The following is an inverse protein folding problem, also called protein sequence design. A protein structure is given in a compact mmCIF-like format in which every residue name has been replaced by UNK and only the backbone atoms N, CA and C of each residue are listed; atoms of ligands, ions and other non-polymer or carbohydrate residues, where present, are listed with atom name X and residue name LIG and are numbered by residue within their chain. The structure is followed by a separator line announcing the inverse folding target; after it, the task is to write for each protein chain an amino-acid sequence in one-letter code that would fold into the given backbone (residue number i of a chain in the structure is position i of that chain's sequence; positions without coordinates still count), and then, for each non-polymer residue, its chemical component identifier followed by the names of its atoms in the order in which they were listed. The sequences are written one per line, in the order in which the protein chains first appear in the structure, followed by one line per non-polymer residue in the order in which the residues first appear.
data_IF_465858040475
#
_entry.id   IF_465858040475
#
_cell.length_a   1.000
_cell.length_b   1.000
_cell.length_c   1.000
_cell.angle_alpha   90.00
_cell.angle_beta   90.00
_cell.angle_gamma   90.00
#
_symmetry.space_group_name_H-M   'P 1'
#
loop_
_entity.id
_entity.type
_entity.pdbx_description
1 polymer ?
#
# COMPACT_ATOMS: atom_id res chain seq x y z
N UNK A 1 9.99 11.30 -23.78
CA UNK A 1 10.58 10.01 -22.83
C UNK A 1 9.93 10.21 -21.65
N UNK A 2 10.89 11.50 -20.48
CA UNK A 2 10.19 11.52 -18.76
C UNK A 2 8.81 11.29 -18.85
N UNK A 3 7.89 11.42 -19.30
CA UNK A 3 6.57 10.70 -19.22
C UNK A 3 6.19 9.09 -19.26
N UNK A 4 6.81 8.87 -20.38
CA UNK A 4 7.26 7.32 -20.54
C UNK A 4 7.75 6.49 -19.51
N UNK A 5 8.79 6.83 -19.07
CA UNK A 5 9.56 6.28 -17.86
C UNK A 5 8.64 6.39 -16.77
N UNK A 6 8.39 7.81 -16.21
CA UNK A 6 7.63 7.79 -14.97
C UNK A 6 6.59 6.62 -15.29
N UNK A 7 5.25 6.46 -16.30
CA UNK A 7 4.45 5.48 -16.55
C UNK A 7 5.17 4.22 -16.38
N UNK A 8 6.52 4.07 -17.08
CA UNK A 8 6.73 2.39 -16.69
C UNK A 8 7.58 2.07 -15.82
N UNK A 9 7.94 3.29 -14.49
CA UNK A 9 8.61 2.96 -13.89
C UNK A 9 7.17 2.81 -12.18
N UNK A 10 5.86 3.97 -12.63
CA UNK A 10 4.99 3.49 -11.75
C UNK A 10 3.79 2.36 -11.98
N UNK A 11 3.88 1.55 -13.20
CA UNK A 11 4.12 0.62 -14.04
C UNK A 11 4.62 -1.01 -13.57
N UNK A 12 5.42 -0.66 -13.18
CA UNK A 12 6.39 -1.94 -11.80
C UNK A 12 6.24 -1.71 -10.74
N UNK A 13 5.63 -0.50 -10.23
CA UNK A 13 5.57 -0.30 -8.65
C UNK A 13 3.98 -1.01 -8.20
N UNK A 14 3.03 -0.06 -9.15
CA UNK A 14 1.48 -0.97 -8.77
C UNK A 14 1.12 -0.70 -9.69
N UNK A 15 -0.13 -1.81 -10.30
CA UNK A 15 -1.23 -1.59 -10.88
C UNK A 15 -1.97 -0.59 -11.31
N UNK A 16 -1.89 0.19 -10.04
CA UNK A 16 -3.00 1.64 -10.28
C UNK A 16 -2.65 2.27 -11.08
N UNK A 17 -1.39 2.29 -11.59
CA UNK A 17 -0.71 3.19 -12.64
C UNK A 17 -2.07 3.26 -13.21
N UNK A 18 -2.88 2.69 -14.07
CA UNK A 18 -3.52 2.45 -14.92
C UNK A 18 -4.59 3.53 -14.93
N UNK A 19 -5.22 3.28 -13.50
CA UNK A 19 -6.28 4.62 -13.38
C UNK A 19 -5.86 5.90 -13.19
N UNK A 20 -4.85 6.19 -13.35
CA UNK A 20 -3.95 7.74 -13.55
C UNK A 20 -3.39 7.61 -14.93
N UNK A 21 -2.62 6.45 -16.32
CA UNK A 21 -2.49 6.71 -17.29
C UNK A 21 -3.78 7.09 -18.20
N UNK A 22 -4.31 5.66 -17.94
CA UNK A 22 -6.28 5.78 -19.42
C UNK A 22 -6.41 7.18 -19.09
N UNK A 23 -6.73 7.87 -17.91
CA UNK A 23 -7.69 8.73 -18.19
C UNK A 23 -7.21 10.31 -18.69
N UNK A 24 -5.45 10.30 -18.24
CA UNK A 24 -4.97 11.12 -18.98
C UNK A 24 -4.48 11.32 -20.37
N UNK A 25 -4.08 10.00 -21.05
CA UNK A 25 -4.05 9.90 -22.57
C UNK A 25 -5.60 9.51 -23.14
N UNK A 26 -6.48 9.11 -22.37
CA UNK A 26 -7.90 9.10 -23.06
C UNK A 26 -8.45 10.99 -23.77
N UNK A 27 -8.17 11.49 -22.19
CA UNK A 27 -8.12 12.78 -22.39
C UNK A 27 -7.35 13.94 -23.27
N UNK A 28 -6.27 13.81 -23.32
CA UNK A 28 -5.39 14.03 -24.28
C UNK A 28 -5.57 13.86 -25.89
N UNK A 29 -6.05 12.62 -25.80
CA UNK A 29 -6.72 12.20 -27.42
C UNK A 29 -7.98 13.14 -27.63
N UNK A 30 -8.32 12.81 -26.87
CA UNK A 30 -10.01 13.90 -27.25
C UNK A 30 -10.23 15.32 -27.80
N UNK A 31 -9.02 15.92 -26.91
CA UNK A 31 -8.57 17.47 -26.66
C UNK A 31 -8.09 17.56 -28.21
N UNK A 32 -7.01 16.68 -28.57
CA UNK A 32 -6.85 16.87 -29.52
C UNK A 32 -7.20 17.05 -30.79
N UNK A 33 -8.31 15.79 -30.66
CA UNK A 33 -9.18 15.42 -32.13
C UNK A 33 -10.15 16.67 -31.86
N UNK A 34 -10.80 17.57 -30.60
CA UNK A 34 -11.64 18.21 -30.85
C UNK A 34 -10.58 19.57 -31.11
N UNK A 35 -9.46 20.04 -30.83
CA UNK A 35 -8.14 20.82 -31.48
C UNK A 35 -6.89 20.43 -32.01
N UNK A 36 -7.13 20.26 -33.33
CA UNK A 36 -5.29 19.84 -33.73
C UNK A 36 -4.22 20.47 -33.45
N UNK A 37 -4.41 21.55 -32.92
CA UNK A 37 -3.46 23.16 -32.95
C UNK A 37 -2.23 22.85 -31.86
N UNK A 38 -2.92 21.63 -31.14
CA UNK A 38 -1.96 21.57 -29.99
C UNK A 38 -0.26 21.23 -30.18
N UNK A 39 0.35 21.98 -29.73
CA UNK A 39 2.25 22.25 -29.72
C UNK A 39 2.51 20.52 -29.66
N UNK A 40 1.65 19.40 -28.74
CA UNK A 40 2.50 18.21 -28.55
C UNK A 40 2.29 17.51 -29.49
N UNK A 41 2.99 16.86 -30.57
CA UNK A 41 3.01 15.67 -31.43
C UNK A 41 2.50 14.28 -31.25
N UNK A 42 1.32 14.06 -31.78
CA UNK A 42 1.17 12.28 -31.78
C UNK A 42 1.96 11.52 -31.01
N UNK A 43 3.64 11.75 -32.18
CA UNK A 43 4.71 10.84 -32.21
C UNK A 43 4.91 11.58 -30.66
N UNK A 44 4.66 12.55 -30.33
CA UNK A 44 5.51 12.61 -28.80
C UNK A 44 4.43 11.63 -27.65
N UNK A 45 3.23 11.56 -27.79
CA UNK A 45 2.44 10.87 -27.16
C UNK A 45 3.02 8.78 -27.21
N UNK A 46 3.02 8.83 -28.65
CA UNK A 46 3.56 7.32 -29.30
C UNK A 46 4.55 6.52 -28.30
N UNK A 47 5.47 7.67 -28.43
CA UNK A 47 6.95 7.72 -27.78
C UNK A 47 7.03 7.41 -26.24
N UNK A 48 6.12 8.27 -25.72
CA UNK A 48 5.72 8.11 -24.60
C UNK A 48 5.56 6.94 -23.69
N UNK A 49 4.24 6.39 -24.73
CA UNK A 49 3.33 4.91 -24.23
C UNK A 49 4.82 3.83 -24.69
N UNK A 50 5.69 3.69 -25.81
CA UNK A 50 6.52 2.62 -26.37
C UNK A 50 7.83 2.89 -25.02
N UNK A 51 7.97 4.09 -24.54
CA UNK A 51 9.09 3.61 -23.77
C UNK A 51 8.62 3.52 -22.17
N UNK A 52 7.21 3.46 -21.97
CA UNK A 52 6.48 3.01 -20.97
C UNK A 52 6.45 1.85 -20.99
N UNK A 53 5.51 0.96 -22.03
CA UNK A 53 6.12 -0.13 -22.44
C UNK A 53 7.50 -1.02 -22.36
N UNK A 54 8.34 -0.43 -23.15
CA UNK A 54 9.42 -0.66 -22.75
C UNK A 54 10.03 -1.42 -21.42
N UNK A 55 9.52 -0.29 -21.01
CA UNK A 55 10.12 -0.13 -19.70
C UNK A 55 9.67 -1.33 -18.61
N UNK A 56 8.19 -1.56 -18.62
CA UNK A 56 7.49 -2.38 -17.92
C UNK A 56 6.96 -3.97 -18.35
N UNK A 57 7.03 -4.10 -19.55
CA UNK A 57 7.05 -5.26 -20.27
C UNK A 57 7.56 -6.35 -19.69
N UNK A 58 8.98 -6.34 -19.71
CA UNK A 58 9.86 -7.39 -19.55
C UNK A 58 9.56 -8.18 -17.86
N UNK A 59 8.77 -7.15 -16.71
CA UNK A 59 8.48 -7.84 -15.86
C UNK A 59 6.93 -8.00 -15.80
N UNK A 60 6.13 -7.69 -16.32
CA UNK A 60 4.61 -7.61 -16.30
C UNK A 60 4.60 -9.00 -17.67
N UNK A 61 5.02 -9.03 -18.12
CA UNK A 61 5.01 -10.58 -19.12
C UNK A 61 5.29 -11.74 -18.20
N UNK A 62 5.97 -12.15 -17.16
CA UNK A 62 6.11 -13.30 -16.19
C UNK A 62 4.89 -13.12 -14.82
N UNK A 63 4.63 -11.69 -15.11
CA UNK A 63 4.17 -11.72 -13.16
C UNK A 63 2.96 -11.14 -13.36
N UNK A 64 2.03 -10.62 -14.62
CA UNK A 64 0.84 -9.77 -14.91
C UNK A 64 -0.11 -11.07 -13.94
N UNK A 65 -0.23 -12.22 -14.02
CA UNK A 65 -1.13 -12.66 -13.63
C UNK A 65 -1.34 -12.82 -11.55
N UNK A 66 -0.55 -12.96 -11.11
CA UNK A 66 0.09 -12.99 -9.46
C UNK A 66 -0.37 -11.02 -9.33
N UNK A 67 0.32 -10.81 -9.98
CA UNK A 67 -0.06 -8.91 -10.04
C UNK A 67 -1.40 -8.77 -9.90
N UNK A 68 -2.05 -8.68 -10.82
CA UNK A 68 -3.37 -8.36 -11.01
C UNK A 68 -4.24 -9.30 -10.23
N UNK A 69 -4.02 -10.77 -9.64
CA UNK A 69 -4.61 -11.31 -8.56
C UNK A 69 -4.42 -10.89 -6.90
N UNK A 70 -3.49 -10.41 -6.75
CA UNK A 70 -2.69 -9.30 -5.56
C UNK A 70 -3.53 -8.11 -5.52
N UNK A 71 -3.54 -7.46 -6.44
CA UNK A 71 -4.37 -6.06 -6.76
C UNK A 71 -6.14 -6.15 -6.62
N UNK A 72 -6.30 -7.30 -7.05
CA UNK A 72 -8.21 -7.45 -6.49
C UNK A 72 -8.12 -8.09 -5.35
N UNK A 73 -7.31 -8.95 -4.81
CA UNK A 73 -7.43 -9.26 -3.67
C UNK A 73 -6.68 -7.99 -2.66
N UNK A 74 -5.94 -7.32 -2.69
CA UNK A 74 -5.58 -5.81 -1.78
C UNK A 74 -6.83 -5.35 -1.77
N UNK A 75 -7.59 -5.10 -2.72
CA UNK A 75 -8.49 -3.69 -3.23
C UNK A 75 -9.86 -4.53 -2.20
N UNK A 76 -10.22 -5.71 -1.81
CA UNK A 76 -11.35 -6.20 -1.39
C UNK A 76 -10.72 -6.50 0.27
N UNK A 77 -9.72 -5.76 0.50
CA UNK A 77 -9.44 -5.66 2.56
C UNK A 77 -10.41 -4.86 3.26
N UNK A 78 -11.67 -6.02 3.48
CA UNK A 78 -12.79 -5.23 4.10
C UNK A 78 -12.24 -4.93 5.37
N UNK A 79 -10.96 -5.40 6.12
CA UNK A 79 -10.60 -4.67 7.35
C UNK A 79 -10.11 -3.70 7.66
N UNK A 80 -10.23 -2.68 6.26
CA UNK A 80 -9.92 -1.01 5.62
C UNK A 80 -10.79 -0.67 5.44
N UNK A 81 -11.94 -0.85 5.38
CA UNK A 81 -13.24 -0.47 5.19
C UNK A 81 -13.62 0.61 6.52
N UNK A 82 -14.20 1.75 6.54
CA UNK A 82 -14.49 3.24 7.09
C UNK A 82 -15.92 2.76 7.96
N UNK A 83 -16.54 1.72 6.88
CA UNK A 83 -18.23 1.85 6.99
C UNK A 83 -18.86 1.44 6.07
N UNK A 84 -20.14 1.38 5.70
CA UNK A 84 -20.53 0.80 4.39
C UNK A 84 -19.98 1.57 3.10
N UNK A 85 -20.38 0.93 2.29
CA UNK A 85 -19.98 1.02 0.44
C UNK A 85 -20.68 2.16 0.20
N UNK A 86 -20.13 3.43 -0.64
CA UNK A 86 -20.86 4.05 -0.84
C UNK A 86 -21.60 5.33 -0.07
N UNK A 87 -21.61 5.09 1.24
CA UNK A 87 -22.37 6.09 2.08
C UNK A 87 -21.44 7.34 1.90
N UNK A 88 -22.47 8.50 2.18
CA UNK A 88 -21.60 9.94 2.53
C UNK A 88 -20.84 9.63 3.87
N UNK A 89 -21.76 9.35 5.06
CA UNK A 89 -20.73 8.88 6.23
C UNK A 89 -19.45 8.02 5.98
N UNK A 90 -18.82 7.51 4.88
CA UNK A 90 -17.75 6.58 4.96
C UNK A 90 -16.96 7.62 4.09
N UNK A 91 -17.26 8.19 2.87
CA UNK A 91 -16.45 8.91 2.15
C UNK A 91 -15.93 10.05 3.16
N UNK A 92 -16.91 10.58 3.81
CA UNK A 92 -16.37 11.82 5.01
C UNK A 92 -15.43 11.27 5.30
N UNK A 93 -15.43 10.16 5.98
CA UNK A 93 -14.08 9.03 7.05
C UNK A 93 -13.02 9.39 6.29
N UNK A 94 -13.15 8.99 4.91
CA UNK A 94 -12.25 8.41 4.15
C UNK A 94 -11.84 9.75 3.53
N UNK A 95 -12.06 10.84 3.54
CA UNK A 95 -11.84 11.93 3.06
C UNK A 95 -11.00 12.50 4.42
N UNK A 96 -11.45 12.83 5.65
CA UNK A 96 -10.45 12.63 6.84
C UNK A 96 -9.12 11.95 7.26
N UNK A 97 -9.29 10.67 7.01
CA UNK A 97 -7.95 9.92 7.13
C UNK A 97 -6.76 10.06 5.57
N UNK A 98 -7.59 10.94 4.69
CA UNK A 98 -7.07 10.72 3.48
C UNK A 98 -6.03 12.44 3.76
N UNK A 99 -6.88 13.24 4.33
CA UNK A 99 -5.86 14.33 4.84
C UNK A 99 -5.18 14.45 5.54
N UNK A 100 -5.31 13.47 6.97
CA UNK A 100 -4.58 13.82 7.39
C UNK A 100 -3.24 12.55 7.11
N UNK A 101 -3.47 11.77 6.45
CA UNK A 101 -2.18 10.65 6.59
C UNK A 101 -1.48 10.40 5.18
N UNK A 102 -2.19 11.64 4.51
CA UNK A 102 -1.44 11.73 2.73
C UNK A 102 -0.92 12.98 2.92
N UNK A 103 -0.92 14.09 3.14
CA UNK A 103 -1.16 15.49 3.25
C UNK A 103 -0.42 16.19 4.46
N UNK A 104 -1.22 15.84 5.54
CA UNK A 104 -1.04 16.66 6.83
C UNK A 104 -2.58 17.73 6.97
N UNK A 105 -2.70 17.74 8.48
CA UNK A 105 -3.31 19.23 8.21
C UNK A 105 -3.31 20.54 7.65
N UNK A 106 -2.02 20.57 8.01
CA UNK A 106 -1.42 22.22 7.51
C UNK A 106 -1.24 22.22 5.95
N UNK A 107 -1.01 21.10 4.80
CA UNK A 107 -0.98 21.45 3.96
C UNK A 107 -2.34 21.14 2.80
N UNK A 108 -2.92 20.10 4.28
CA UNK A 108 -4.71 20.36 3.67
C UNK A 108 -5.00 21.34 3.70
N UNK A 109 -5.41 22.26 4.29
CA UNK A 109 -5.79 23.68 4.52
C UNK A 109 -5.17 24.39 3.70
N UNK A 110 -3.63 24.72 3.41
CA UNK A 110 -3.30 25.11 2.13
C UNK A 110 -3.63 25.16 0.65
N UNK A 111 -3.87 23.55 0.64
CA UNK A 111 -4.08 22.88 -0.82
C UNK A 111 -5.66 23.82 -1.10
N UNK A 112 -6.52 23.35 0.36
CA UNK A 112 -7.85 24.09 -0.03
C UNK A 112 -7.75 25.85 -0.65
N UNK A 113 -7.44 26.28 0.54
CA UNK A 113 -6.93 27.86 0.40
C UNK A 113 -6.66 28.06 -0.96
N UNK A 114 -5.61 27.68 -1.94
CA UNK A 114 -5.05 27.66 -3.52
C UNK A 114 -6.51 26.90 -4.09
N UNK A 115 -6.79 26.28 -3.77
CA UNK A 115 -7.91 25.79 -4.72
C UNK A 115 -9.36 26.79 -4.65
N UNK A 116 -9.58 27.28 -3.64
CA UNK A 116 -10.74 28.22 -3.51
C UNK A 116 -10.58 29.30 -3.97
N UNK A 117 -8.88 30.09 -3.53
CA UNK A 117 -8.53 31.07 -4.92
C UNK A 117 -9.11 31.11 -6.05
N UNK A 118 -8.16 29.81 -6.37
CA UNK A 118 -8.25 29.93 -7.76
C UNK A 118 -9.86 30.09 -8.49
N UNK A 119 -10.53 28.83 -8.25
CA UNK A 119 -11.99 28.74 -8.25
C UNK A 119 -12.98 30.47 -8.54
N UNK A 120 -12.46 30.89 -7.09
CA UNK A 120 -13.19 32.60 -6.86
C UNK A 120 -12.87 32.96 -7.99
N UNK A 121 -11.08 33.21 -8.21
CA UNK A 121 -10.50 34.01 -9.39
C UNK A 121 -11.52 33.26 -10.80
N UNK A 122 -11.63 32.15 -11.00
CA UNK A 122 -11.89 31.62 -12.30
C UNK A 122 -13.26 32.02 -12.54
N UNK A 123 -14.31 31.71 -11.62
CA UNK A 123 -15.73 32.28 -11.51
C UNK A 123 -15.87 33.54 -11.95
N UNK A 124 -15.19 34.60 -10.95
CA UNK A 124 -14.87 36.29 -11.32
C UNK A 124 -14.51 36.45 -12.16
N UNK A 125 -13.76 35.35 -13.40
CA UNK A 125 -13.23 35.74 -14.83
C UNK A 125 -12.14 36.88 -14.51
N UNK A 126 -11.18 36.79 -13.43
CA UNK A 126 -10.25 37.62 -12.91
C UNK A 126 -9.19 36.96 -13.38
N UNK A 127 -9.07 36.00 -13.71
CA UNK A 127 -7.94 34.87 -14.36
C UNK A 127 -7.74 35.06 -15.64
N UNK A 128 -6.69 35.29 -16.14
CA UNK A 128 -6.41 35.44 -17.67
C UNK A 128 -5.32 34.05 -17.64
N UNK A 129 -6.09 32.95 -18.09
CA UNK A 129 -5.09 31.78 -18.47
C UNK A 129 -5.12 31.47 -20.05
N UNK A 130 -3.95 30.74 -19.84
CA UNK A 130 -3.23 30.16 -21.05
C UNK A 130 -4.28 28.94 -21.47
N UNK A 131 -5.06 28.64 -22.46
CA UNK A 131 -5.62 26.83 -22.58
C UNK A 131 -4.52 25.89 -22.13
N UNK A 132 -3.02 26.72 -22.48
CA UNK A 132 -1.93 24.86 -22.01
C UNK A 132 -2.04 24.54 -20.81
N UNK A 133 -1.94 25.68 -19.66
CA UNK A 133 -2.08 25.91 -18.37
C UNK A 133 -3.02 25.26 -17.99
N UNK A 134 -4.69 25.60 -18.40
CA UNK A 134 -5.60 24.94 -18.19
C UNK A 134 -5.58 23.56 -18.26
N UNK A 135 -5.18 23.50 -19.78
CA UNK A 135 -5.48 21.95 -20.29
C UNK A 135 -4.23 21.46 -19.26
N UNK A 136 -3.07 21.49 -18.44
CA UNK A 136 -2.33 20.96 -17.92
C UNK A 136 -2.86 20.42 -16.30
N UNK A 137 -3.61 21.75 -15.96
CA UNK A 137 -4.77 21.28 -14.63
C UNK A 137 -5.47 20.20 -14.77
N UNK A 138 -6.30 20.22 -16.12
CA UNK A 138 -7.37 19.48 -16.38
C UNK A 138 -6.67 17.92 -16.08
N UNK A 139 -5.46 17.62 -17.27
CA UNK A 139 -5.37 16.83 -17.39
C UNK A 139 -4.59 16.06 -15.74
N UNK A 140 -3.96 16.89 -14.60
CA UNK A 140 -3.79 16.72 -13.51
C UNK A 140 -4.69 16.08 -13.05
N UNK A 141 -6.03 16.71 -12.96
CA UNK A 141 -7.23 16.54 -11.76
C UNK A 141 -7.63 15.06 -12.63
N UNK A 142 -7.64 14.86 -14.11
CA UNK A 142 -7.89 13.46 -14.60
C UNK A 142 -6.95 12.56 -14.02
N UNK A 143 -5.83 12.47 -13.94
CA UNK A 143 -5.05 11.70 -13.56
C UNK A 143 -5.24 11.28 -11.81
N UNK A 144 -5.59 12.01 -11.53
CA UNK A 144 -5.82 12.27 -9.52
C UNK A 144 -7.28 11.80 -9.66
N UNK A 145 -8.09 12.31 -9.87
CA UNK A 145 -9.96 12.13 -9.23
C UNK A 145 -10.56 10.86 -9.69
N UNK A 146 -10.27 10.35 -10.43
CA UNK A 146 -10.78 8.54 -11.08
C UNK A 146 -10.04 8.20 -9.23
N UNK A 147 -8.93 7.50 -9.46
CA UNK A 147 -8.37 6.89 -8.33
C UNK A 147 -8.95 7.41 -7.06
N UNK A 148 -8.95 8.67 -6.94
CA UNK A 148 -9.41 9.07 -5.36
C UNK A 148 -10.78 8.61 -5.19
N UNK A 149 -11.58 8.81 -6.42
CA UNK A 149 -13.46 8.44 -6.49
C UNK A 149 -13.14 6.97 -5.88
N UNK A 150 -12.86 6.04 -6.76
CA UNK A 150 -12.74 4.76 -7.15
C UNK A 150 -12.01 4.20 -5.21
N UNK A 151 -11.53 4.98 -4.83
CA UNK A 151 -10.70 4.45 -3.28
C UNK A 151 -11.89 4.74 -2.13
N UNK A 152 -12.64 6.22 -2.68
CA UNK A 152 -13.76 6.58 -1.35
C UNK A 152 -14.98 6.06 -1.50
N UNK A 153 -15.30 5.00 -2.55
CA UNK A 153 -16.66 4.32 -2.76
C UNK A 153 -16.17 3.07 -2.55
N UNK A 154 -14.71 2.45 -2.59
CA UNK A 154 -14.70 1.07 -2.80
C UNK A 154 -14.45 0.55 -1.53
N UNK A 155 -14.39 -0.70 -1.08
CA UNK A 155 -14.17 -1.58 0.00
C UNK A 155 -13.11 -1.07 0.67
N UNK A 156 -12.23 -1.00 0.32
CA UNK A 156 -10.88 -0.78 1.38
C UNK A 156 -10.81 0.80 0.92
N UNK A 157 -10.64 1.28 1.91
CA UNK A 157 -10.30 2.35 2.21
C UNK A 157 -8.90 3.21 2.51
N UNK A 158 -8.40 2.37 2.33
CA UNK A 158 -6.65 2.72 2.88
C UNK A 158 -6.11 3.61 1.65
N UNK A 159 -5.42 4.65 2.15
CA UNK A 159 -4.87 5.88 1.91
C UNK A 159 -3.55 5.93 1.20
N UNK A 160 -2.85 4.70 0.94
CA UNK A 160 -1.66 4.20 0.65
C UNK A 160 -2.36 3.56 -0.94
N UNK A 161 -3.51 3.20 -1.36
CA UNK A 161 -3.94 2.82 -2.73
C UNK A 161 -4.28 4.26 -3.70
N UNK A 162 -4.17 5.06 -2.94
CA UNK A 162 -4.34 6.41 -3.66
C UNK A 162 -2.91 7.25 -3.71
N UNK A 163 -2.12 6.76 -3.22
CA UNK A 163 -0.77 7.98 -3.04
C UNK A 163 0.13 7.87 -4.03
N UNK A 164 -0.05 7.49 -5.17
CA UNK A 164 -0.11 7.89 -6.77
C UNK A 164 -0.72 8.54 -7.59
N UNK A 165 -2.08 9.24 -6.73
CA UNK A 165 -2.53 10.21 -7.08
C UNK A 165 -2.12 11.25 -6.80
N UNK A 166 -1.85 12.00 -5.52
CA UNK A 166 -0.84 12.71 -5.26
C UNK A 166 0.04 13.36 -5.85
N UNK A 167 0.66 12.52 -6.85
CA UNK A 167 1.95 12.96 -7.49
C UNK A 167 0.94 14.13 -8.66
N UNK A 168 0.06 13.53 -9.44
CA UNK A 168 -0.74 14.54 -10.62
C UNK A 168 -1.82 15.44 -9.63
N UNK A 169 -2.08 15.55 -8.43
CA UNK A 169 -2.54 16.38 -7.71
C UNK A 169 -1.94 17.66 -7.12
N UNK A 170 -0.68 17.61 -6.54
CA UNK A 170 0.06 18.20 -6.33
C UNK A 170 1.13 18.85 -7.50
N UNK A 171 1.31 18.47 -8.54
CA UNK A 171 1.39 19.36 -10.26
C UNK A 171 0.36 20.51 -10.26
N UNK A 172 -1.01 19.71 -10.09
CA UNK A 172 -2.13 20.55 -10.30
C UNK A 172 -2.45 21.88 -9.73
N UNK A 173 -2.49 21.20 -8.04
CA UNK A 173 -2.03 22.35 -7.21
C UNK A 173 -0.95 23.11 -7.47
N UNK A 174 0.26 23.32 -7.60
CA UNK A 174 1.42 24.21 -8.21
C UNK A 174 0.90 24.99 -8.86
N UNK A 175 0.44 23.70 -10.32
CA UNK A 175 -0.25 25.37 -11.75
C UNK A 175 -1.18 26.32 -10.86
N UNK A 176 -2.30 25.49 -10.28
CA UNK A 176 -3.17 26.81 -9.40
C UNK A 176 -2.92 27.47 -8.81
N UNK A 177 -1.70 27.30 -7.67
CA UNK A 177 -0.87 27.93 -6.88
C UNK A 177 -0.25 29.16 -7.79
N UNK A 178 0.33 28.94 -8.67
CA UNK A 178 0.94 29.75 -9.78
C UNK A 178 -0.03 30.73 -10.42
N UNK A 179 -1.63 30.49 -10.67
CA UNK A 179 -2.31 31.04 -11.80
C UNK A 179 -2.57 31.76 -10.95
N UNK A 180 -2.82 31.83 -9.27
CA UNK A 180 -3.75 32.11 -8.73
C UNK A 180 -2.76 33.54 -8.05
N UNK A 181 -2.10 33.47 -7.98
CA UNK A 181 -0.66 34.39 -7.77
C UNK A 181 -0.43 33.99 -6.07
N UNK A 182 -0.78 33.27 -5.60
CA UNK A 182 0.32 32.70 -4.66
C UNK A 182 1.44 32.90 -4.27
N UNK A 183 2.34 32.22 -5.86
CA UNK A 183 3.32 32.30 -5.71
C UNK A 183 4.64 33.78 -5.80
N UNK A 184 3.77 34.55 -6.93
CA UNK A 184 4.08 35.96 -7.13
C UNK A 184 3.89 36.98 -6.18
N UNK A 185 3.26 36.48 -5.21
CA UNK A 185 3.27 37.23 -3.87
C UNK A 185 4.01 36.79 -2.75
N UNK A 186 5.35 38.00 -2.10
CA UNK A 186 6.39 37.55 -1.54
C UNK A 186 5.72 36.90 0.06
N UNK A 187 4.68 37.52 0.02
CA UNK A 187 4.01 37.03 1.71
C UNK A 187 3.28 35.66 1.42
N UNK A 188 2.38 35.58 0.38
CA UNK A 188 1.61 34.10 0.45
C UNK A 188 2.77 33.00 0.46
N UNK A 189 4.25 33.32 -0.93
CA UNK A 189 4.85 32.34 -1.49
C UNK A 189 5.89 32.35 0.26
N UNK A 190 6.12 33.33 0.84
CA UNK A 190 6.42 33.16 2.46
C UNK A 190 5.84 32.13 2.98
N UNK A 191 4.19 32.48 3.20
CA UNK A 191 3.20 31.62 3.79
C UNK A 191 3.22 29.76 3.67
N UNK A 192 3.59 29.21 2.34
CA UNK A 192 3.27 28.40 0.98
C UNK A 192 4.91 27.61 1.27
N UNK A 193 5.86 28.84 1.78
CA UNK A 193 7.36 27.74 2.26
C UNK A 193 7.05 28.02 3.66
N UNK A 194 6.67 28.20 4.37
CA UNK A 194 6.63 27.79 6.46
C UNK A 194 5.94 26.51 6.53
N UNK A 195 4.82 26.73 5.38
CA UNK A 195 3.74 25.65 5.22
C UNK A 195 4.63 23.79 5.15
N UNK A 196 5.44 24.33 4.25
CA UNK A 196 5.81 23.24 3.72
C UNK A 196 7.11 23.09 4.44
N UNK A 197 7.84 23.78 5.03
CA UNK A 197 8.81 23.28 5.77
C UNK A 197 8.20 23.11 7.28
N UNK A 198 7.21 23.23 7.57
CA UNK A 198 6.63 22.68 8.98
C UNK A 198 6.05 21.14 8.40
N UNK A 199 5.34 21.47 7.64
CA UNK A 199 5.36 19.82 7.39
C UNK A 199 6.22 18.89 7.13
N UNK A 200 7.47 19.00 6.24
CA UNK A 200 8.62 18.44 6.53
C UNK A 200 9.00 18.12 7.49
N UNK A 201 9.24 19.01 8.56
CA UNK A 201 9.84 19.07 10.12
C UNK A 201 8.74 17.56 10.66
N UNK A 202 7.79 17.73 10.85
CA UNK A 202 6.85 16.81 11.09
C UNK A 202 6.89 15.41 10.23
N UNK A 203 7.44 15.58 8.96
CA UNK A 203 7.74 14.34 8.47
C UNK A 203 8.78 13.82 9.06
N UNK A 204 9.95 14.71 9.43
CA UNK A 204 11.07 14.01 9.68
C UNK A 204 11.40 14.39 10.93
N UNK A 205 10.66 14.44 11.75
CA UNK A 205 10.77 15.21 13.19
C UNK A 205 10.47 13.64 14.10
N UNK A 206 11.53 12.83 15.31
CA UNK A 206 11.16 11.97 15.28
C UNK A 206 10.07 11.95 16.80
N UNK A 207 9.65 13.30 17.16
CA UNK A 207 8.79 13.39 18.12
C UNK A 207 7.35 13.21 18.15
N UNK A 208 6.78 13.50 19.10
CA UNK A 208 5.30 13.48 20.26
C UNK A 208 3.87 13.34 18.95
N UNK A 209 4.03 13.36 17.93
CA UNK A 209 2.70 13.24 17.03
C UNK A 209 2.53 11.76 16.55
N UNK A 210 2.63 10.40 17.17
CA UNK A 210 2.70 9.51 16.54
C UNK A 210 0.83 9.19 18.07
N UNK A 211 -0.29 9.30 17.05
CA UNK A 211 -0.85 8.72 17.87
C UNK A 211 -1.34 7.91 18.21
N UNK A 212 -1.53 8.01 19.74
CA UNK A 212 -1.51 7.26 20.90
C UNK A 212 -2.78 6.54 20.77
N UNK A 213 -2.76 5.59 20.02
CA UNK A 213 -4.33 4.92 20.15
C UNK A 213 -4.04 3.89 21.34
N UNK A 214 -5.69 3.60 21.72
CA UNK A 214 -5.96 3.16 23.03
C UNK A 214 -6.57 1.70 22.41
N UNK A 215 -6.63 0.96 23.20
CA UNK A 215 -7.21 -0.23 22.84
C UNK A 215 -8.61 -0.47 22.76
N UNK A 216 -9.24 -0.91 22.07
CA UNK A 216 -10.38 -0.43 21.28
C UNK A 216 -10.47 0.45 19.95
N UNK A 217 -9.36 0.84 19.79
CA UNK A 217 -9.91 2.13 19.01
C UNK A 217 -10.35 2.06 17.09
N UNK A 218 -11.22 2.43 16.88
CA UNK A 218 -11.47 1.65 15.38
C UNK A 218 -10.20 2.07 14.24
N UNK A 219 -9.73 0.84 13.34
CA UNK A 219 -9.64 0.91 12.40
C UNK A 219 -9.12 2.38 11.82
N UNK A 220 -10.47 2.87 11.29
CA UNK A 220 -10.47 4.37 11.21
C UNK A 220 -10.06 5.68 11.88
N UNK A 221 -9.57 5.18 13.64
CA UNK A 221 -9.20 5.89 13.91
C UNK A 221 -7.24 6.09 14.10
N UNK A 222 -7.19 4.54 13.57
CA UNK A 222 -5.82 4.05 13.35
C UNK A 222 -4.69 4.51 13.03
N UNK A 223 -5.17 5.39 12.10
CA UNK A 223 -4.63 5.66 10.54
C UNK A 223 -4.09 4.99 9.48
N UNK A 224 -4.68 3.26 9.78
CA UNK A 224 -4.11 2.22 9.13
C UNK A 224 -2.52 2.21 9.42
N UNK A 225 -1.28 3.20 9.11
CA UNK A 225 -0.49 3.03 8.99
C UNK A 225 0.84 4.15 10.12
N UNK A 226 0.25 4.83 10.61
CA UNK A 226 0.35 5.93 11.61
C UNK A 226 0.82 7.05 10.58
N UNK A 227 1.89 8.12 10.90
CA UNK A 227 2.76 9.15 9.80
C UNK A 227 3.44 8.78 9.41
N UNK A 228 3.59 9.68 8.53
CA UNK A 228 4.23 9.40 7.63
C UNK A 228 6.31 8.76 8.04
N UNK A 229 6.45 9.22 9.33
CA UNK A 229 7.74 8.70 10.67
C UNK A 229 7.33 7.30 10.84
N UNK A 230 6.44 6.94 10.97
CA UNK A 230 5.99 5.43 11.59
C UNK A 230 5.91 3.88 10.17
N UNK A 231 6.21 4.68 8.77
CA UNK A 231 6.16 3.98 7.85
C UNK A 231 7.92 3.78 7.43
N UNK A 232 8.55 4.86 7.81
CA UNK A 232 10.11 5.50 7.46
C UNK A 232 11.16 4.83 8.85
N UNK A 233 10.26 3.95 9.56
CA UNK A 233 11.25 3.32 10.82
C UNK A 233 11.71 2.10 10.25
N UNK A 234 12.91 1.80 10.58
CA UNK A 234 13.41 0.70 9.77
C UNK A 234 12.86 -0.33 11.21
N UNK A 235 11.84 -1.09 10.20
CA UNK A 235 11.65 -2.47 10.92
C UNK A 235 12.43 -2.94 11.24
N UNK A 236 12.80 -3.83 12.24
CA UNK A 236 13.19 -5.06 12.65
C UNK A 236 12.82 -6.52 11.92
N UNK A 237 13.46 -7.05 11.18
CA UNK A 237 13.71 -8.37 10.27
C UNK A 237 13.95 -9.61 11.55
N UNK A 238 13.33 -10.27 11.34
CA UNK A 238 13.41 -11.40 11.92
C UNK A 238 14.37 -12.38 11.24
N UNK A 239 15.38 -12.95 12.02
CA UNK A 239 16.27 -14.23 11.48
C UNK A 239 15.79 -15.67 11.33
N UNK A 240 15.10 -15.84 9.74
CA UNK A 240 15.11 -16.73 9.35
C UNK A 240 15.45 -17.68 9.37
N UNK A 241 16.92 -17.48 9.15
CA UNK A 241 18.01 -18.42 9.27
C UNK A 241 17.89 -19.52 10.02
N UNK A 242 17.38 -19.31 11.65
CA UNK A 242 16.91 -20.38 12.61
C UNK A 242 16.19 -21.50 12.33
N UNK A 243 15.01 -21.36 11.59
CA UNK A 243 14.39 -22.16 10.58
C UNK A 243 15.16 -22.89 10.02
N UNK A 244 15.46 -22.31 9.01
CA UNK A 244 16.57 -23.42 7.85
C UNK A 244 17.68 -23.94 8.73
N UNK A 245 18.25 -23.81 9.47
CA UNK A 245 18.97 -25.04 10.25
C UNK A 245 18.34 -25.68 11.33
N UNK A 246 17.09 -25.74 11.45
CA UNK A 246 16.48 -26.25 12.59
C UNK A 246 15.59 -27.31 11.24
N UNK A 247 15.57 -26.84 10.15
CA UNK A 247 15.02 -28.17 9.07
C UNK A 247 15.80 -29.00 8.65
N UNK A 248 17.12 -28.12 8.50
CA UNK A 248 18.26 -29.32 7.73
C UNK A 248 19.22 -30.41 9.11
N UNK A 249 18.79 -29.84 10.45
CA UNK A 249 18.69 -31.08 11.26
C UNK A 249 17.85 -31.85 11.12
N UNK A 250 17.05 -31.24 10.66
CA UNK A 250 15.82 -32.94 10.32
C UNK A 250 16.13 -33.42 9.06
N UNK A 251 16.74 -33.06 8.10
CA UNK A 251 16.94 -33.65 6.98
C UNK A 251 15.33 -33.03 6.04
N UNK A 252 15.35 -31.73 6.34
CA UNK A 252 14.19 -31.48 5.23
C UNK A 252 15.28 -30.06 4.28
N UNK A 253 15.67 -30.53 2.94
CA UNK A 253 16.14 -29.93 2.21
C UNK A 253 15.59 -28.58 1.86
N UNK A 254 14.45 -29.23 0.59
CA UNK A 254 13.21 -28.31 -0.18
C UNK A 254 11.73 -28.32 0.92
N UNK A 255 11.61 -28.02 1.68
CA UNK A 255 10.65 -27.71 2.45
C UNK A 255 8.89 -27.11 2.28
N UNK A 256 8.32 -28.13 2.12
CA UNK A 256 6.58 -27.61 2.34
C UNK A 256 6.06 -26.79 3.49
N UNK A 257 6.16 -25.72 3.54
CA UNK A 257 5.73 -25.04 4.74
C UNK A 257 4.58 -24.41 4.96
N UNK A 258 3.77 -24.88 5.69
CA UNK A 258 2.33 -24.17 6.27
C UNK A 258 2.54 -23.54 7.04
N UNK A 259 1.69 -22.21 7.51
CA UNK A 259 1.68 -21.28 8.73
C UNK A 259 0.35 -20.49 9.19
N UNK A 260 -0.01 -20.63 10.61
CA UNK A 260 -0.82 -19.83 10.81
C UNK A 260 -0.44 -18.60 11.42
N UNK A 261 -1.00 -17.09 11.61
CA UNK A 261 -1.39 -16.21 11.93
C UNK A 261 -0.44 -15.12 11.21
N UNK A 262 -0.30 -13.95 11.54
CA UNK A 262 0.00 -12.65 11.09
C UNK A 262 1.38 -11.94 11.80
N UNK A 263 1.79 -11.63 11.84
CA UNK A 263 3.09 -10.06 12.20
C UNK A 263 3.65 -9.86 11.09
N UNK A 264 4.50 -8.30 11.90
CA UNK A 264 5.48 -7.97 10.40
C UNK A 264 6.32 -8.68 9.45
N UNK A 265 6.70 -9.75 10.24
CA UNK A 265 7.87 -10.77 9.87
C UNK A 265 7.58 -12.32 9.51
N UNK A 266 6.28 -12.09 9.60
CA UNK A 266 5.69 -13.47 9.23
C UNK A 266 4.74 -13.45 8.47
N UNK A 267 5.67 -13.71 7.06
CA UNK A 267 5.03 -13.77 5.65
C UNK A 267 5.97 -14.60 4.69
N UNK A 268 5.45 -15.62 3.55
CA UNK A 268 5.87 -16.25 2.80
C UNK A 268 7.56 -15.96 2.50
N UNK A 269 7.82 -15.10 2.30
CA UNK A 269 8.69 -13.96 1.47
C UNK A 269 9.90 -13.60 2.51
N UNK A 270 9.62 -13.36 3.72
CA UNK A 270 10.85 -13.61 4.86
C UNK A 270 10.92 -14.93 5.40
N UNK A 271 10.33 -16.37 5.61
CA UNK A 271 10.04 -17.24 5.77
C UNK A 271 10.97 -17.77 4.68
N UNK A 272 10.62 -17.91 3.50
CA UNK A 272 11.33 -18.65 2.12
C UNK A 272 13.10 -18.08 1.97
N UNK A 273 12.80 -16.79 2.50
CA UNK A 273 14.32 -16.14 2.39
C UNK A 273 15.58 -16.82 2.25
N UNK A 274 15.66 -17.12 3.55
CA UNK A 274 17.33 -18.40 3.70
C UNK A 274 17.44 -18.97 2.89
N UNK A 275 16.20 -19.77 2.19
CA UNK A 275 16.71 -21.04 1.31
C UNK A 275 16.98 -20.28 -0.36
N UNK A 276 16.22 -19.49 -0.27
CA UNK A 276 16.29 -18.79 -1.66
C UNK A 276 17.80 -17.79 -1.87
N UNK A 277 18.56 -17.37 -0.95
CA UNK A 277 19.85 -17.39 -0.67
C UNK A 277 20.56 -17.85 -0.78
N UNK A 278 20.27 -19.98 -0.39
CA UNK A 278 20.99 -21.07 -0.22
C UNK A 278 21.02 -21.27 -1.58
N UNK A 279 20.17 -21.00 -2.61
CA UNK A 279 20.03 -21.52 -3.94
C UNK A 279 18.98 -22.74 -3.93
N UNK A 280 18.38 -22.79 -2.83
CA UNK A 280 16.79 -23.95 -3.17
C UNK A 280 16.03 -23.03 -2.74
N UNK A 281 14.82 -24.17 -2.76
CA UNK A 281 13.63 -23.58 -2.88
C UNK A 281 12.75 -24.11 -1.79
N UNK A 282 11.65 -23.36 -1.40
CA UNK A 282 11.10 -23.57 -0.32
C UNK A 282 9.42 -23.31 -0.46
N UNK A 283 8.35 -23.54 -0.50
CA UNK A 283 7.04 -23.61 -0.62
C UNK A 283 6.02 -23.40 0.49
N UNK A 284 6.11 -22.16 1.25
CA UNK A 284 5.04 -21.56 1.86
C UNK A 284 3.99 -20.89 1.80
N UNK A 285 3.27 -21.56 2.37
CA UNK A 285 1.40 -21.20 2.15
C UNK A 285 0.81 -20.95 3.36
N UNK A 286 -0.26 -19.75 3.32
CA UNK A 286 -0.84 -19.25 4.92
C UNK A 286 -2.08 -20.37 5.16
N UNK A 287 -2.17 -21.15 5.80
CA UNK A 287 -3.35 -21.91 6.53
C UNK A 287 -4.44 -21.09 6.58
N UNK A 288 -4.60 -19.86 7.24
CA UNK A 288 -5.67 -19.30 7.34
C UNK A 288 -5.38 -17.92 7.50
N UNK A 289 -6.45 -16.93 7.34
CA UNK A 289 -6.66 -15.47 7.35
C UNK A 289 -7.70 -15.26 7.86
N UNK A 290 -7.89 -14.43 8.78
CA UNK A 290 -9.34 -13.74 9.44
C UNK A 290 -10.00 -12.78 7.71
N UNK A 291 -9.80 -12.66 7.05
CA UNK A 291 -10.12 -12.14 5.44
C UNK A 291 -10.78 -13.31 4.89
N UNK A 292 -10.42 -14.07 4.78
CA UNK A 292 -10.89 -15.11 4.33
C UNK A 292 -12.44 -16.08 4.41
N UNK A 293 -13.02 -15.13 5.70
CA UNK A 293 -14.25 -15.51 6.53
C UNK A 293 -13.95 -16.93 7.41
N UNK A 294 -14.51 -17.57 8.10
CA UNK A 294 -14.54 -18.69 9.14
C UNK A 294 -13.51 -19.48 8.58
N UNK A 295 -12.91 -20.11 9.36
CA UNK A 295 -12.03 -21.25 9.56
C UNK A 295 -12.31 -22.50 9.09
N UNK A 296 -12.16 -23.10 8.16
CA UNK A 296 -12.31 -24.56 7.53
C UNK A 296 -11.44 -25.66 8.06
N UNK A 297 -11.03 -26.13 9.55
CA UNK A 297 -10.64 -27.27 10.17
C UNK A 297 -10.63 -28.44 8.99
N UNK A 298 -11.32 -28.62 8.52
CA UNK A 298 -10.25 -29.57 7.62
C UNK A 298 -9.94 -29.75 6.15
N UNK A 299 -9.71 -28.49 5.60
CA UNK A 299 -8.95 -27.78 5.12
C UNK A 299 -7.51 -27.55 5.78
N UNK A 300 -7.63 -26.79 6.70
CA UNK A 300 -6.69 -26.47 7.49
C UNK A 300 -5.53 -27.86 7.77
N UNK A 301 -6.21 -28.72 8.37
CA UNK A 301 -5.99 -30.24 8.29
C UNK A 301 -5.10 -30.75 7.09
N UNK A 302 -6.12 -30.99 5.90
CA UNK A 302 -5.09 -31.01 4.79
C UNK A 302 -3.97 -30.88 4.08
N UNK A 303 -3.99 -28.92 4.40
CA UNK A 303 -2.79 -28.69 4.04
C UNK A 303 -1.57 -28.75 4.80
N UNK A 304 -1.79 -29.33 6.49
CA UNK A 304 -0.86 -29.78 7.36
C UNK A 304 -0.40 -30.86 6.72
N UNK A 305 -1.22 -32.14 6.60
CA UNK A 305 -0.60 -32.89 5.72
C UNK A 305 -0.35 -33.21 4.66
N UNK A 306 0.34 -32.05 3.87
CA UNK A 306 0.66 -31.62 2.84
C UNK A 306 2.43 -31.23 3.04
N UNK A 307 2.55 -30.96 4.28
CA UNK A 307 3.55 -29.88 4.63
C UNK A 307 4.62 -30.42 5.20
N UNK A 308 5.67 -30.15 5.35
CA UNK A 308 7.13 -30.71 6.16
C UNK A 308 6.60 -30.32 7.30
N UNK A 309 6.64 -28.63 7.63
CA UNK A 309 6.61 -28.02 8.49
C UNK A 309 5.59 -27.03 8.32
N UNK A 310 4.91 -27.15 10.23
CA UNK A 310 3.82 -26.43 10.56
C UNK A 310 4.09 -25.18 11.55
N UNK A 311 3.89 -24.15 11.16
CA UNK A 311 4.56 -23.48 12.23
C UNK A 311 3.02 -21.95 12.73
N UNK A 312 3.30 -21.55 13.58
CA UNK A 312 2.52 -20.39 14.17
C UNK A 312 3.03 -19.69 15.15
N UNK A 313 2.49 -18.59 15.95
CA UNK A 313 3.34 -17.67 16.51
C UNK A 313 2.36 -16.90 17.78
N UNK A 314 3.26 -16.48 18.79
CA UNK A 314 2.68 -16.11 19.98
C UNK A 314 3.51 -14.22 20.05
N UNK A 315 2.71 -13.59 20.84
CA UNK A 315 3.61 -12.47 20.81
C UNK A 315 3.86 -11.50 19.68
N UNK A 316 2.87 -11.90 18.61
CA UNK A 316 2.99 -11.57 17.27
C UNK A 316 2.98 -10.19 17.11
N UNK A 317 3.93 -9.03 17.10
CA UNK A 317 3.14 -7.61 16.85
C UNK A 317 2.42 -6.98 15.19
N UNK A 318 0.86 -7.32 16.09
CA UNK A 318 -0.29 -6.55 15.38
C UNK A 318 -0.71 -5.55 15.47
N UNK A 319 -0.82 -5.16 14.25
CA UNK A 319 -1.78 -3.63 13.88
C UNK A 319 -2.81 -4.15 14.17
N UNK A 320 -2.98 -4.25 15.64
CA UNK A 320 -4.51 -4.13 16.02
C UNK A 320 -5.51 -3.21 15.01
N UNK A 321 -5.57 -1.89 14.82
CA UNK A 321 -5.38 -1.02 13.70
C UNK A 321 -5.97 -1.84 12.65
N UNK A 322 -5.36 -2.55 12.33
CA UNK A 322 -5.67 -3.68 11.04
C UNK A 322 -6.46 -4.74 11.04
N UNK A 323 -7.13 -4.96 12.26
CA UNK A 323 -7.78 -6.65 12.91
C UNK A 323 -6.39 -7.39 12.73
N UNK A 324 -5.35 -7.34 12.99
CA UNK A 324 -4.02 -8.57 12.33
C UNK A 324 -4.14 -9.20 13.12
N UNK A 325 -4.79 -8.81 14.74
CA UNK A 325 -4.92 -9.76 15.63
C UNK A 325 -5.93 -10.92 15.91
N UNK A 326 -7.04 -10.22 14.71
CA UNK A 326 -7.29 -11.82 14.46
C UNK A 326 -6.93 -12.88 13.33
N UNK A 327 -6.24 -12.33 12.93
CA UNK A 327 -5.45 -13.62 12.24
C UNK A 327 -4.81 -14.58 12.72
N UNK A 328 -4.18 -14.52 14.41
CA UNK A 328 -3.62 -14.95 15.25
C UNK A 328 -4.83 -15.88 16.43
N UNK A 329 -6.11 -15.59 16.24
CA UNK A 329 -6.91 -15.82 17.10
C UNK A 329 -7.38 -17.81 17.16
N UNK A 330 -6.78 -18.17 16.11
CA UNK A 330 -6.96 -19.96 15.94
C UNK A 330 -5.29 -20.34 16.29
N UNK A 331 -4.65 -19.49 16.50
CA UNK A 331 -2.77 -19.54 16.80
C UNK A 331 -2.78 -20.77 18.19
N UNK A 332 -3.43 -20.79 19.11
CA UNK A 332 -3.45 -21.72 20.15
C UNK A 332 -4.28 -22.93 19.94
N UNK A 333 -5.72 -23.00 19.50
CA UNK A 333 -5.80 -24.21 18.50
C UNK A 333 -5.05 -24.72 17.98
N UNK A 334 -4.48 -24.56 16.60
CA UNK A 334 -3.39 -25.55 16.09
C UNK A 334 -2.09 -26.01 16.97
N UNK A 335 -1.97 -25.12 18.02
CA UNK A 335 -0.90 -26.17 18.56
C UNK A 335 -1.66 -26.79 19.00
N UNK A 336 -2.56 -26.92 20.15
CA UNK A 336 -3.40 -28.17 20.49
C UNK A 336 -3.34 -29.27 19.24
N UNK A 337 -3.50 -29.14 18.29
CA UNK A 337 -4.06 -29.77 16.81
C UNK A 337 -2.44 -30.19 16.95
N UNK A 338 -1.18 -29.40 16.95
CA UNK A 338 -0.46 -30.44 16.20
C UNK A 338 0.56 -31.26 17.03
N UNK A 339 0.70 -30.71 18.52
CA UNK A 339 0.94 -31.56 19.41
C UNK A 339 0.31 -32.90 19.67
N UNK A 340 -1.28 -33.14 19.51
CA UNK A 340 -2.14 -33.89 19.36
C UNK A 340 -1.42 -34.74 17.51
N UNK A 341 -0.89 -34.14 16.85
CA UNK A 341 -0.75 -35.32 15.61
C UNK A 341 0.70 -35.91 15.71
N UNK A 342 0.40 -37.32 15.58
CA UNK A 342 1.36 -37.97 15.87
C UNK A 342 2.34 -38.30 14.67
N UNK A 343 2.62 -37.80 13.58
CA UNK A 343 3.60 -37.56 12.35
C UNK A 343 4.20 -36.38 12.57
N UNK A 344 4.08 -35.73 13.49
CA UNK A 344 5.10 -34.17 13.85
C UNK A 344 5.90 -34.38 15.13
N UNK A 345 7.25 -33.90 14.71
CA UNK A 345 7.69 -33.82 15.77
C UNK A 345 7.59 -32.11 16.24
N UNK A 346 8.09 -31.84 17.89
CA UNK A 346 8.03 -30.67 18.38
C UNK A 346 6.99 -30.86 19.46
N UNK A 347 6.93 -29.35 20.40
CA UNK A 347 6.67 -28.12 20.01
C UNK A 347 8.41 -28.23 19.71
N UNK A 348 8.72 -27.07 19.10
CA UNK A 348 10.30 -26.34 18.94
C UNK A 348 9.59 -24.87 18.83
N UNK A 349 10.77 -23.93 19.82
CA UNK A 349 10.19 -22.59 20.31
C UNK A 349 11.50 -22.25 19.17
N UNK A 350 10.94 -21.26 18.52
CA UNK A 350 12.07 -20.23 18.18
C UNK A 350 11.90 -19.02 18.19
N UNK A 351 12.78 -18.17 19.08
CA UNK A 351 12.79 -16.52 19.61
C UNK A 351 13.12 -15.86 18.82
N UNK A 352 12.25 -15.23 18.41
CA UNK A 352 12.57 -13.83 17.03
C UNK A 352 12.61 -12.26 17.33
N UNK A 353 13.54 -12.17 16.77
CA UNK A 353 12.93 -9.92 17.40
C UNK A 353 13.68 -9.92 18.34
N UNK A 354 14.93 -9.08 18.45
CA UNK A 354 15.62 -8.64 19.77
C UNK A 354 14.75 -7.30 20.10
N UNK A 355 14.02 -6.34 19.08
CA UNK A 355 13.29 -5.37 20.11
C UNK A 355 11.81 -5.95 20.14
N UNK A 356 11.49 -6.77 19.12
CA UNK A 356 9.87 -6.64 19.08
C UNK A 356 10.19 -8.47 19.18
N UNK A 357 10.38 -8.61 20.91
CA UNK A 357 10.16 -10.48 20.55
C UNK A 357 9.24 -11.53 20.62
N UNK A 358 9.23 -12.02 19.67
CA UNK A 358 8.27 -12.84 19.17
C UNK A 358 8.38 -14.57 19.37
N UNK A 359 7.50 -15.36 19.66
CA UNK A 359 7.96 -16.88 19.84
C UNK A 359 7.50 -17.64 18.89
N UNK A 360 8.34 -18.20 17.53
CA UNK A 360 7.17 -18.99 16.76
C UNK A 360 7.31 -20.35 16.98
N UNK A 361 6.43 -21.02 17.36
CA UNK A 361 6.10 -22.86 17.32
C UNK A 361 6.15 -23.43 16.27
N UNK A 362 7.17 -24.15 16.02
CA UNK A 362 7.43 -25.24 14.61
C UNK A 362 7.04 -26.58 15.10
N UNK A 363 6.58 -26.91 14.20
CA UNK A 363 6.57 -28.56 14.10
C UNK A 363 6.90 -28.84 12.82
N UNK A 364 7.82 -29.94 12.54
CA UNK A 364 8.37 -30.74 11.70
C UNK A 364 8.04 -32.18 11.52
N UNK A 365 8.05 -32.58 10.12
CA UNK A 365 6.91 -33.92 9.88
C UNK A 365 8.76 -34.79 10.15
N UNK A 366 8.90 -36.18 11.22
CA UNK A 366 8.98 -37.11 11.68
C UNK A 366 9.83 -37.89 10.56
N UNK A 367 9.16 -38.01 9.06
CA UNK A 367 9.83 -38.76 8.42
C UNK A 367 8.92 -38.14 6.71
N UNK A 368 9.86 -36.87 6.76
CA UNK A 368 9.53 -35.79 5.72
C UNK A 368 9.73 -36.35 4.21
#
# INVERSE_FOLDING_TARGET
VGLGLALGLGGMAKPTILFIAAPVILLELGLRWLKPESRTTIWSLVKAVGVAVLVMFPWWVFNAKPAIAKAFLSGGYSRHALGEEGSLSTILKWLYVFMQSMLGPALTLLALAVTATFVIQLLSKRLKINAAKLQAVVLCLAGSVPLLFVAAVGTNHNPRLTAIALVPLAIGLGIMASLSRWLASRWLAAIVIAVFCFQLVIMVSPSSGSPRYQEGDRAAEMLLWGNPTTVMQRREQWDWSKLKDLAEQHAISDPSIAYMGNGGNLTPEHIRHPWVTAGKEAQVSTLWLYVHGDIDWNKVKQDIQASNIVLTGFNLPTGIADKQDLDNQHNTELVELMKASPEFSGPYNLDLGRFNHSTVVVFLRKNP
#
